data_IF_801930079779
#
_entry.id   IF_801930079779
#
_cell.length_a   1.000
_cell.length_b   1.000
_cell.length_c   1.000
_cell.angle_alpha   90.00
_cell.angle_beta   90.00
_cell.angle_gamma   90.00
#
_symmetry.space_group_name_H-M   'P 1'
#
loop_
_entity.id
_entity.type
_entity.pdbx_description
1 polymer ?
#
# COMPACT_ATOMS: atom_id res chain seq x y z
N UNK A 1 -5.81 -41.34 -24.96
CA UNK A 1 -5.65 -41.06 -23.21
C UNK A 1 -4.71 -39.50 -22.97
N UNK A 2 -4.96 -38.57 -23.41
CA UNK A 2 -3.98 -37.18 -23.30
C UNK A 2 -4.66 -36.26 -22.95
N UNK A 3 -5.53 -35.77 -22.40
CA UNK A 3 -6.50 -34.57 -22.28
C UNK A 3 -6.27 -34.39 -20.79
N UNK A 4 -5.56 -35.24 -19.66
CA UNK A 4 -6.05 -34.78 -18.03
C UNK A 4 -5.71 -33.97 -17.47
N UNK A 5 -4.07 -33.38 -17.91
CA UNK A 5 -3.36 -32.55 -17.28
C UNK A 5 -4.11 -30.92 -18.08
N UNK A 6 -4.36 -30.36 -18.95
CA UNK A 6 -4.74 -29.62 -19.18
C UNK A 6 -6.32 -29.45 -18.98
N UNK A 7 -7.30 -30.65 -18.54
CA UNK A 7 -8.36 -30.10 -17.97
C UNK A 7 -8.69 -29.95 -16.87
N UNK A 8 -7.70 -30.09 -15.95
CA UNK A 8 -7.60 -29.93 -14.12
C UNK A 8 -7.17 -28.43 -14.09
N UNK A 9 -6.08 -27.98 -15.24
CA UNK A 9 -5.94 -25.96 -15.08
C UNK A 9 -7.34 -25.15 -14.67
N UNK A 10 -7.75 -26.24 -16.29
CA UNK A 10 -8.73 -24.73 -16.49
C UNK A 10 -10.73 -25.43 -15.84
N UNK A 11 -10.35 -26.33 -15.05
CA UNK A 11 -11.76 -27.01 -13.88
C UNK A 11 -11.01 -25.33 -13.04
N UNK A 12 -9.97 -25.49 -12.77
CA UNK A 12 -9.65 -24.41 -11.44
C UNK A 12 -10.28 -23.06 -11.48
N UNK A 13 -9.59 -22.78 -12.97
CA UNK A 13 -9.67 -21.42 -13.04
C UNK A 13 -11.27 -21.30 -13.93
N UNK A 14 -11.53 -21.86 -13.95
CA UNK A 14 -13.54 -22.02 -14.24
C UNK A 14 -14.07 -21.84 -13.09
N UNK A 15 -13.93 -22.80 -11.96
CA UNK A 15 -14.60 -22.51 -10.62
C UNK A 15 -14.24 -21.48 -10.01
N UNK A 16 -12.63 -20.68 -10.11
CA UNK A 16 -13.00 -19.63 -9.14
C UNK A 16 -13.49 -18.12 -9.68
N UNK A 17 -13.89 -18.12 -11.19
CA UNK A 17 -14.62 -17.62 -11.74
C UNK A 17 -16.31 -17.38 -11.28
N UNK A 18 -16.34 -18.51 -11.53
CA UNK A 18 -17.94 -18.87 -10.94
C UNK A 18 -18.09 -18.87 -9.46
N UNK A 19 -16.81 -19.00 -8.50
CA UNK A 19 -17.01 -18.72 -7.04
C UNK A 19 -16.98 -16.89 -7.11
N UNK A 20 -16.11 -16.22 -7.97
CA UNK A 20 -15.98 -15.00 -8.09
C UNK A 20 -17.30 -14.18 -8.03
N UNK A 21 -18.25 -14.89 -9.58
CA UNK A 21 -19.36 -14.28 -9.86
C UNK A 21 -20.47 -14.08 -8.48
N UNK A 22 -20.53 -15.63 -7.94
CA UNK A 22 -21.41 -15.87 -7.30
C UNK A 22 -20.81 -14.99 -5.48
N UNK A 23 -19.79 -14.60 -5.30
CA UNK A 23 -19.72 -13.29 -4.19
C UNK A 23 -19.98 -12.02 -4.40
N UNK A 24 -20.03 -11.66 -6.05
CA UNK A 24 -20.18 -10.22 -6.38
C UNK A 24 -21.69 -9.98 -6.48
N UNK A 25 -22.30 -11.00 -6.79
CA UNK A 25 -23.32 -10.47 -7.29
C UNK A 25 -24.49 -10.60 -5.95
N UNK A 26 -25.04 -9.75 -5.98
CA UNK A 26 -26.12 -9.46 -4.47
C UNK A 26 -27.63 -10.55 -5.37
N UNK A 27 -27.73 -10.13 -6.49
CA UNK A 27 -28.72 -10.94 -6.97
C UNK A 27 -28.98 -12.32 -7.74
N UNK A 28 -29.85 -13.09 -7.31
CA UNK A 28 -29.38 -14.48 -8.32
C UNK A 28 -29.30 -14.42 -9.60
N UNK A 29 -30.13 -13.20 -10.31
CA UNK A 29 -30.61 -13.33 -11.85
C UNK A 29 -29.47 -12.74 -12.57
N UNK A 30 -28.50 -11.33 -12.01
CA UNK A 30 -27.32 -11.11 -12.15
C UNK A 30 -26.39 -12.35 -12.46
N UNK A 31 -25.95 -13.36 -11.49
CA UNK A 31 -25.35 -14.12 -11.53
C UNK A 31 -25.61 -15.60 -12.69
N UNK A 32 -27.10 -15.89 -12.54
CA UNK A 32 -27.15 -16.57 -13.99
C UNK A 32 -26.69 -16.22 -15.28
N UNK A 33 -27.28 -14.29 -15.40
CA UNK A 33 -26.44 -13.96 -16.97
C UNK A 33 -25.39 -13.95 -16.93
N UNK A 34 -24.38 -13.51 -15.33
CA UNK A 34 -23.00 -13.67 -16.25
C UNK A 34 -22.84 -15.32 -16.34
N UNK A 35 -23.08 -16.14 -15.27
CA UNK A 35 -23.00 -17.61 -15.67
C UNK A 35 -22.82 -17.81 -17.32
N UNK A 36 -24.31 -17.63 -17.40
CA UNK A 36 -24.90 -18.06 -19.46
C UNK A 36 -23.73 -17.36 -20.27
N UNK A 37 -23.07 -15.92 -19.78
CA UNK A 37 -22.31 -15.48 -20.97
C UNK A 37 -21.02 -16.12 -20.68
N UNK A 38 -20.96 -16.69 -19.63
CA UNK A 38 -19.64 -17.48 -19.32
C UNK A 38 -19.70 -18.45 -20.39
N UNK A 39 -20.49 -19.65 -20.14
CA UNK A 39 -20.76 -20.63 -20.75
C UNK A 39 -21.08 -20.60 -22.15
N UNK A 40 -21.58 -19.99 -22.69
CA UNK A 40 -22.11 -19.42 -24.03
C UNK A 40 -20.24 -19.24 -24.66
N UNK A 41 -19.29 -18.06 -24.35
CA UNK A 41 -18.50 -17.95 -24.89
C UNK A 41 -17.27 -19.35 -24.69
N UNK A 42 -17.52 -19.95 -23.64
CA UNK A 42 -16.99 -21.13 -23.67
C UNK A 42 -16.78 -22.20 -24.66
N UNK A 43 -18.53 -22.28 -24.90
CA UNK A 43 -18.85 -23.02 -25.78
C UNK A 43 -18.33 -22.97 -26.90
N UNK A 44 -18.38 -22.02 -27.53
CA UNK A 44 -17.78 -21.19 -28.73
C UNK A 44 -16.41 -21.51 -29.05
N UNK A 45 -15.87 -21.71 -27.93
CA UNK A 45 -14.28 -22.01 -27.80
C UNK A 45 -14.33 -23.83 -28.06
N UNK A 46 -15.00 -24.10 -28.26
CA UNK A 46 -14.86 -25.55 -28.15
C UNK A 46 -14.99 -26.25 -26.88
N UNK A 47 -14.91 -25.70 -25.58
CA UNK A 47 -15.57 -26.67 -24.57
C UNK A 47 -16.94 -27.42 -24.62
N UNK A 48 -15.79 -28.80 -24.17
CA UNK A 48 -17.19 -29.91 -24.16
C UNK A 48 -18.20 -29.56 -23.27
N UNK A 49 -19.06 -30.05 -23.24
CA UNK A 49 -20.59 -29.62 -22.36
C UNK A 49 -20.54 -30.55 -21.72
N UNK A 50 -20.31 -31.56 -21.15
CA UNK A 50 -20.54 -32.48 -19.88
C UNK A 50 -18.74 -32.21 -19.50
N UNK A 51 -17.57 -31.59 -19.36
CA UNK A 51 -16.95 -30.32 -18.58
C UNK A 51 -17.95 -29.71 -18.29
N UNK A 52 -18.13 -28.79 -18.63
CA UNK A 52 -18.64 -27.54 -18.30
C UNK A 52 -19.99 -27.98 -17.32
N UNK A 53 -20.86 -28.82 -17.39
CA UNK A 53 -21.69 -29.02 -16.62
C UNK A 53 -21.06 -29.79 -15.41
N UNK A 54 -20.12 -30.38 -15.53
CA UNK A 54 -19.15 -31.00 -14.31
C UNK A 54 -18.80 -29.69 -13.35
N UNK A 55 -18.16 -28.44 -14.32
CA UNK A 55 -17.79 -27.06 -13.11
C UNK A 55 -18.75 -26.49 -12.59
N UNK A 56 -19.96 -26.76 -12.97
CA UNK A 56 -21.08 -26.03 -12.55
C UNK A 56 -21.78 -26.84 -11.52
N UNK A 57 -21.72 -28.17 -11.25
CA UNK A 57 -22.06 -28.71 -10.20
C UNK A 57 -21.20 -29.11 -9.07
N UNK A 58 -19.99 -28.37 -9.22
CA UNK A 58 -18.84 -28.90 -8.14
C UNK A 58 -18.20 -27.86 -8.39
N UNK A 59 -18.55 -26.12 -8.20
CA UNK A 59 -17.44 -25.35 -8.45
C UNK A 59 -17.75 -24.28 -6.58
N UNK A 60 -18.76 -25.12 -5.74
CA UNK A 60 -19.17 -24.78 -4.61
C UNK A 60 -18.34 -25.84 -3.71
N UNK A 61 -17.63 -27.11 -4.19
CA UNK A 61 -17.05 -27.89 -3.49
C UNK A 61 -15.97 -27.43 -2.68
N UNK A 62 -15.77 -27.01 -1.40
CA UNK A 62 -14.58 -26.55 -1.16
C UNK A 62 -13.77 -27.84 -0.84
N UNK A 63 -12.14 -27.28 -1.23
CA UNK A 63 -11.11 -28.09 -1.44
C UNK A 63 -10.63 -28.13 -0.09
N UNK A 64 -10.47 -29.14 0.58
CA UNK A 64 -9.64 -29.26 2.11
C UNK A 64 -8.12 -28.79 1.63
N UNK A 65 -7.88 -27.80 2.62
CA UNK A 65 -6.53 -27.30 2.29
C UNK A 65 -5.58 -28.23 3.59
N UNK A 66 -4.57 -28.37 2.41
CA UNK A 66 -3.57 -29.08 2.41
C UNK A 66 -2.17 -28.59 3.03
N UNK A 67 -2.38 -28.67 4.45
CA UNK A 67 -1.13 -28.16 5.55
C UNK A 67 0.12 -28.39 4.92
N UNK A 68 0.43 -29.47 3.96
CA UNK A 68 1.91 -29.48 3.43
C UNK A 68 2.55 -28.51 3.06
N UNK A 69 4.22 -28.83 3.34
CA UNK A 69 5.27 -27.71 2.66
C UNK A 69 5.49 -27.82 1.76
N UNK A 70 4.56 -26.66 0.74
CA UNK A 70 4.85 -27.23 -0.77
C UNK A 70 6.79 -26.58 -1.49
N UNK A 71 7.20 -27.68 -1.86
CA UNK A 71 8.52 -27.17 -2.88
C UNK A 71 7.84 -26.55 -4.11
N UNK A 72 8.42 -25.29 -4.07
CA UNK A 72 8.01 -24.68 -5.35
C UNK A 72 8.60 -25.10 -7.34
N UNK A 73 8.57 -26.01 -7.71
CA UNK A 73 9.57 -26.26 -8.74
C UNK A 73 9.33 -25.71 -9.90
N UNK A 74 9.38 -24.37 -10.33
CA UNK A 74 9.06 -23.48 -11.39
C UNK A 74 9.96 -23.67 -12.46
N UNK A 75 8.95 -23.56 -13.94
CA UNK A 75 9.52 -24.34 -15.53
C UNK A 75 8.13 -23.40 -15.82
N UNK A 76 8.91 -23.55 -17.44
CA UNK A 76 7.88 -22.86 -18.49
C UNK A 76 6.85 -23.86 -18.99
N UNK A 77 5.91 -23.27 -19.23
CA UNK A 77 5.06 -24.46 -19.60
C UNK A 77 5.33 -24.81 -20.66
N UNK A 78 5.17 -26.56 -21.10
CA UNK A 78 5.87 -27.21 -21.77
C UNK A 78 4.56 -28.20 -21.91
N UNK A 79 4.38 -28.71 -23.05
CA UNK A 79 3.28 -30.30 -23.22
C UNK A 79 4.73 -31.30 -22.85
N UNK A 80 5.87 -31.05 -23.34
CA UNK A 80 7.25 -31.98 -23.10
C UNK A 80 7.86 -31.99 -21.46
N UNK A 81 7.14 -31.14 -20.71
CA UNK A 81 7.74 -30.90 -19.35
C UNK A 81 7.08 -31.59 -18.37
N UNK A 82 5.45 -31.78 -18.94
CA UNK A 82 4.68 -32.36 -18.04
C UNK A 82 5.63 -33.71 -18.10
N UNK A 83 5.92 -34.39 -18.87
CA UNK A 83 6.51 -35.49 -18.39
C UNK A 83 7.69 -36.02 -17.55
N UNK A 84 8.25 -35.00 -17.67
CA UNK A 84 9.71 -34.42 -17.04
C UNK A 84 9.55 -33.91 -15.20
N UNK A 85 8.53 -33.67 -15.21
CA UNK A 85 8.00 -32.76 -13.62
C UNK A 85 7.23 -34.24 -12.95
N UNK A 86 6.32 -35.45 -13.66
CA UNK A 86 6.21 -36.71 -13.37
C UNK A 86 7.45 -37.65 -12.61
N UNK A 87 8.57 -37.59 -13.80
CA UNK A 87 9.82 -38.36 -13.01
C UNK A 87 10.71 -37.44 -12.39
N UNK A 88 10.56 -36.19 -11.93
CA UNK A 88 10.50 -35.30 -10.95
C UNK A 88 9.80 -35.94 -9.44
N UNK A 89 8.57 -36.07 -9.27
CA UNK A 89 8.17 -36.22 -8.27
C UNK A 89 7.82 -37.76 -7.87
N UNK A 90 8.42 -38.54 -8.86
CA UNK A 90 8.53 -40.05 -8.67
C UNK A 90 9.34 -40.22 -8.18
N UNK A 91 10.67 -39.62 -8.08
CA UNK A 91 12.41 -39.40 -7.89
C UNK A 91 12.42 -39.31 -6.22
N UNK A 92 11.50 -37.59 -6.43
CA UNK A 92 11.59 -37.00 -5.05
C UNK A 92 10.85 -38.01 -3.72
N UNK A 93 9.67 -38.80 -4.26
CA UNK A 93 8.85 -39.41 -3.33
C UNK A 93 10.02 -40.59 -2.77
N UNK A 94 10.94 -41.61 -4.06
CA UNK A 94 11.88 -42.39 -3.96
C UNK A 94 13.14 -41.99 -2.57
N UNK A 95 13.22 -40.94 -2.93
CA UNK A 95 14.26 -40.33 -2.41
C UNK A 95 13.57 -39.84 -0.67
N UNK A 96 12.50 -39.31 -0.77
CA UNK A 96 11.88 -39.04 0.61
C UNK A 96 11.84 -40.46 1.49
N UNK A 97 11.56 -40.98 0.77
CA UNK A 97 11.01 -42.68 1.51
C UNK A 97 12.78 -43.48 1.48
N UNK A 98 13.51 -43.47 1.06
CA UNK A 98 14.95 -43.64 1.09
C UNK A 98 15.94 -42.77 2.36
N UNK A 99 15.71 -41.17 2.19
CA UNK A 99 16.28 -40.45 2.97
C UNK A 99 15.38 -39.90 4.41
N UNK A 100 14.53 -40.32 4.57
CA UNK A 100 13.69 -39.60 5.98
C UNK A 100 13.64 -38.50 5.88
N UNK A 101 14.49 -37.69 4.71
CA UNK A 101 14.73 -35.89 4.66
C UNK A 101 13.45 -35.58 4.16
N UNK A 102 12.76 -34.38 4.47
CA UNK A 102 11.96 -33.28 3.67
C UNK A 102 10.54 -34.37 4.14
N UNK A 103 10.18 -35.18 4.73
CA UNK A 103 8.73 -36.20 4.74
C UNK A 103 7.29 -35.15 4.81
N UNK A 104 7.75 -34.22 5.33
CA UNK A 104 6.57 -33.08 5.16
C UNK A 104 6.58 -31.95 4.02
N UNK A 105 7.39 -32.47 3.10
CA UNK A 105 7.34 -31.75 1.50
C UNK A 105 6.67 -32.37 0.28
N UNK A 106 5.72 -31.30 0.09
CA UNK A 106 5.25 -32.10 -1.36
C UNK A 106 5.94 -31.10 -2.66
N UNK A 107 6.41 -31.80 -3.65
CA UNK A 107 6.88 -31.06 -5.02
C UNK A 107 5.71 -30.41 -5.82
N UNK A 108 5.52 -28.83 -5.75
CA UNK A 108 4.64 -27.98 -6.09
C UNK A 108 5.13 -28.10 -7.77
N UNK A 109 4.34 -28.66 -8.55
CA UNK A 109 5.10 -27.96 -10.04
C UNK A 109 4.63 -26.10 -10.60
N UNK A 110 5.27 -25.40 -10.51
CA UNK A 110 4.53 -24.09 -10.84
C UNK A 110 5.24 -23.98 -11.94
N UNK A 111 4.29 -22.99 -12.67
CA UNK A 111 4.34 -22.88 -14.62
C UNK A 111 4.20 -21.50 -14.78
N UNK A 112 5.47 -20.84 -15.27
CA UNK A 112 5.75 -19.85 -15.47
C UNK A 112 5.22 -19.79 -17.08
N UNK A 113 4.39 -18.74 -17.81
CA UNK A 113 4.04 -18.44 -18.99
C UNK A 113 5.44 -18.39 -20.16
N UNK A 114 5.24 -19.21 -21.29
CA UNK A 114 5.94 -18.57 -22.14
C UNK A 114 6.43 -16.89 -22.12
N UNK A 115 7.28 -16.41 -22.63
CA UNK A 115 7.80 -15.41 -23.41
C UNK A 115 6.68 -14.93 -24.61
N UNK A 116 5.98 -14.13 -24.81
CA UNK A 116 4.85 -14.03 -26.19
C UNK A 116 6.32 -12.55 -26.79
N UNK A 117 5.47 -12.60 -28.15
CA UNK A 117 6.20 -11.23 -29.43
C UNK A 117 6.24 -10.02 -28.20
N UNK A 118 4.99 -9.66 -27.60
CA UNK A 118 4.41 -8.45 -27.20
C UNK A 118 5.76 -8.45 -25.87
N UNK A 119 6.35 -9.73 -24.98
CA UNK A 119 7.21 -9.61 -24.17
C UNK A 119 8.69 -9.09 -24.47
N UNK A 120 9.40 -9.62 -25.81
CA UNK A 120 10.60 -9.99 -26.28
C UNK A 120 10.63 -8.18 -27.00
N UNK A 121 9.45 -7.59 -27.72
CA UNK A 121 9.16 -6.65 -28.35
C UNK A 121 8.75 -5.31 -27.47
N UNK A 122 8.22 -5.46 -26.51
CA UNK A 122 7.95 -4.35 -25.86
C UNK A 122 8.98 -4.56 -24.23
N UNK A 123 10.25 -3.74 -24.42
CA UNK A 123 11.19 -4.06 -23.61
C UNK A 123 11.11 -2.53 -22.44
N UNK A 124 10.16 -1.32 -23.79
CA UNK A 124 10.18 -0.21 -22.69
C UNK A 124 8.71 -0.04 -23.00
N UNK A 125 8.01 0.31 -21.47
CA UNK A 125 7.21 0.80 -20.62
C UNK A 125 6.88 2.54 -21.69
N UNK A 126 6.01 2.67 -22.65
CA UNK A 126 5.88 3.91 -23.02
C UNK A 126 5.27 4.91 -22.04
N UNK A 127 6.12 5.64 -21.66
CA UNK A 127 5.33 6.50 -20.34
C UNK A 127 4.08 6.67 -20.63
N UNK A 128 2.80 6.76 -19.79
CA UNK A 128 1.41 7.13 -20.30
C UNK A 128 1.49 8.70 -20.66
N UNK A 129 0.86 8.97 -21.59
CA UNK A 129 1.18 10.54 -22.10
C UNK A 129 0.29 11.35 -21.06
N UNK A 130 -0.73 10.80 -20.61
CA UNK A 130 -2.08 11.17 -19.49
C UNK A 130 -0.40 11.17 -18.11
N UNK A 131 0.25 12.24 -17.76
CA UNK A 131 0.53 12.24 -16.19
C UNK A 131 -0.81 12.21 -15.62
N UNK A 132 -0.97 10.87 -15.15
CA UNK A 132 -1.89 11.26 -13.88
C UNK A 132 -1.90 12.37 -13.52
N UNK A 133 -2.80 13.15 -12.75
CA UNK A 133 -2.93 14.19 -11.87
C UNK A 133 -1.93 13.81 -10.64
N UNK A 134 -0.59 14.18 -11.00
CA UNK A 134 0.08 13.17 -9.66
C UNK A 134 -0.38 13.23 -7.91
N UNK A 135 -0.58 12.34 -7.57
CA UNK A 135 -1.31 12.18 -6.11
C UNK A 135 -0.75 13.28 -5.89
N UNK A 136 -1.95 13.93 -4.99
CA UNK A 136 -1.85 15.51 -4.37
C UNK A 136 -0.87 15.68 -3.32
N UNK A 137 0.44 15.10 -3.30
CA UNK A 137 1.68 14.80 -2.77
C UNK A 137 2.17 16.15 -2.00
N UNK A 138 1.36 16.90 -1.59
CA UNK A 138 2.22 18.00 -0.94
C UNK A 138 1.24 19.45 -1.52
N UNK A 139 0.15 19.58 -1.72
CA UNK A 139 -0.70 20.62 -1.64
C UNK A 139 -1.18 21.16 -0.15
N UNK A 140 -0.76 20.47 0.73
CA UNK A 140 -0.53 20.52 2.01
C UNK A 140 0.83 21.86 2.32
N UNK A 141 1.69 21.37 1.37
CA UNK A 141 2.92 22.37 1.88
C UNK A 141 2.95 24.10 1.21
N UNK A 142 3.22 24.98 1.85
CA UNK A 142 3.27 26.36 1.00
C UNK A 142 4.67 26.66 1.86
N UNK A 143 5.30 27.03 1.00
CA UNK A 143 7.11 27.58 1.38
C UNK A 143 6.72 29.48 1.62
N UNK A 144 6.83 29.75 2.91
CA UNK A 144 6.28 30.80 3.78
C UNK A 144 8.50 31.45 3.72
N UNK A 145 8.46 32.87 3.41
CA UNK A 145 9.72 33.61 4.09
C UNK A 145 9.18 34.49 4.83
N UNK A 146 8.36 34.45 5.59
CA UNK A 146 7.79 35.12 6.75
C UNK A 146 6.80 34.73 7.31
N UNK A 147 6.94 34.49 8.63
CA UNK A 147 5.95 33.53 9.65
C UNK A 147 5.75 35.01 10.35
N UNK A 148 4.10 35.18 10.50
CA UNK A 148 3.78 35.91 11.35
C UNK A 148 2.66 35.53 12.38
N UNK A 149 3.05 35.27 13.62
CA UNK A 149 2.15 34.97 14.68
C UNK A 149 1.19 35.87 14.96
N UNK A 150 -0.42 35.95 14.77
CA UNK A 150 -0.94 37.30 15.17
C UNK A 150 -1.26 37.07 16.37
N UNK A 151 -1.19 35.83 17.57
CA UNK A 151 -1.76 35.71 18.67
C UNK A 151 -0.26 36.64 19.75
N UNK A 152 0.46 36.52 19.23
CA UNK A 152 1.92 37.06 19.74
C UNK A 152 2.57 38.45 19.35
N UNK A 153 1.62 38.65 17.96
CA UNK A 153 2.07 40.11 17.54
C UNK A 153 3.96 39.87 16.81
N UNK A 154 4.55 38.70 16.41
CA UNK A 154 5.86 38.43 16.40
C UNK A 154 6.13 37.79 14.80
N UNK A 155 7.24 38.26 14.09
CA UNK A 155 7.18 38.15 12.92
C UNK A 155 8.80 37.69 12.83
N UNK A 156 8.77 36.37 12.02
CA UNK A 156 10.29 35.54 11.86
C UNK A 156 10.42 35.33 10.46
N UNK A 157 11.63 35.60 10.00
CA UNK A 157 12.73 35.16 8.70
C UNK A 157 12.59 33.92 8.79
N UNK A 158 12.19 33.02 8.08
CA UNK A 158 12.86 31.31 7.45
C UNK A 158 13.83 31.75 6.82
N UNK A 159 15.38 31.44 7.10
CA UNK A 159 16.15 31.67 5.83
C UNK A 159 16.42 30.37 5.35
N UNK A 160 15.57 29.04 5.51
CA UNK A 160 15.08 27.87 4.77
C UNK A 160 14.57 27.60 3.96
N UNK A 161 14.66 27.31 2.67
CA UNK A 161 13.74 26.84 1.05
C UNK A 161 13.74 25.62 1.16
N UNK A 162 12.74 25.26 2.69
CA UNK A 162 12.19 23.42 2.31
C UNK A 162 11.47 23.59 0.90
N UNK A 163 11.03 21.63 1.00
CA UNK A 163 9.96 21.69 -0.13
C UNK A 163 9.32 20.50 0.79
N UNK A 164 8.20 19.83 0.37
CA UNK A 164 7.61 18.71 0.97
C UNK A 164 8.53 17.50 1.53
N UNK A 165 9.29 17.56 0.76
CA UNK A 165 10.52 16.16 0.26
C UNK A 165 11.42 16.53 1.42
N UNK A 166 11.48 17.52 2.58
CA UNK A 166 12.93 17.51 2.90
C UNK A 166 12.80 16.92 3.91
N UNK A 167 13.55 16.12 4.53
CA UNK A 167 13.66 15.30 5.97
C UNK A 167 14.70 15.76 6.49
N UNK A 168 14.76 14.92 8.18
CA UNK A 168 15.51 15.85 8.97
C UNK A 168 15.24 17.46 9.28
N UNK A 169 13.84 18.19 9.48
CA UNK A 169 13.50 18.88 9.31
C UNK A 169 12.42 19.75 10.93
N UNK A 170 12.72 20.55 11.29
CA UNK A 170 11.47 21.10 12.02
C UNK A 170 10.33 22.29 11.34
N UNK A 171 9.40 21.95 11.18
CA UNK A 171 8.20 22.44 10.78
C UNK A 171 7.12 23.06 11.33
N UNK A 172 6.69 23.79 10.57
CA UNK A 172 5.18 24.47 11.36
C UNK A 172 3.87 24.03 10.81
N UNK A 173 2.85 24.03 11.44
CA UNK A 173 1.83 23.92 11.09
C UNK A 173 0.65 25.10 11.00
N UNK A 174 0.28 25.41 10.54
CA UNK A 174 -0.75 26.66 10.34
C UNK A 174 -2.35 26.66 9.32
N UNK A 175 -3.42 26.67 10.56
CA UNK A 175 -4.58 26.31 10.18
C UNK A 175 -4.82 27.77 9.47
N UNK A 176 -5.32 27.35 8.56
CA UNK A 176 -6.22 28.50 7.80
C UNK A 176 -7.40 29.59 7.69
N UNK A 177 -8.20 28.76 8.77
CA UNK A 177 -9.75 29.33 9.00
C UNK A 177 -8.88 29.94 10.55
N UNK A 178 -8.40 30.22 11.53
CA UNK A 178 -8.00 30.70 12.60
C UNK A 178 -6.39 31.01 13.02
N UNK A 179 -5.57 30.74 12.13
CA UNK A 179 -4.11 30.62 12.03
C UNK A 179 -3.76 30.79 13.15
N UNK A 180 -3.84 29.45 14.16
CA UNK A 180 -3.62 28.80 14.89
C UNK A 180 -2.55 28.34 14.49
N UNK A 181 -1.16 27.75 15.56
CA UNK A 181 0.35 27.62 14.52
C UNK A 181 0.27 26.14 15.53
N UNK A 182 1.32 25.28 14.82
CA UNK A 182 1.73 24.46 15.79
C UNK A 182 3.80 24.04 14.69
N UNK A 183 4.42 24.09 15.96
CA UNK A 183 5.32 23.41 15.68
C UNK A 183 5.80 22.01 16.22
N UNK A 184 6.65 21.29 14.73
CA UNK A 184 7.26 19.85 15.28
C UNK A 184 8.04 19.49 14.59
N UNK A 185 8.90 18.20 14.73
CA UNK A 185 9.65 17.68 14.14
C UNK A 185 9.50 16.59 13.48
N UNK A 186 10.62 16.16 12.26
CA UNK A 186 10.45 14.77 11.70
C UNK A 186 11.86 14.65 11.13
N UNK A 187 12.45 13.18 11.73
CA UNK A 187 13.27 12.45 11.08
C UNK A 187 13.43 12.29 9.50
N UNK A 188 12.03 11.62 9.05
CA UNK A 188 11.51 11.48 7.95
C UNK A 188 11.55 12.96 6.87
N UNK A 189 11.14 12.43 5.68
CA UNK A 189 10.16 13.33 4.87
C UNK A 189 9.06 14.20 4.98
N UNK A 190 9.00 15.62 5.39
CA UNK A 190 7.56 16.23 5.63
C UNK A 190 6.37 16.04 5.16
N UNK A 191 6.58 15.25 3.97
CA UNK A 191 5.54 14.24 3.08
C UNK A 191 5.46 13.01 3.75
N UNK A 192 6.06 12.08 4.27
CA UNK A 192 5.71 11.42 5.37
C UNK A 192 5.05 11.57 6.48
N UNK A 193 5.68 12.47 7.21
CA UNK A 193 4.91 13.20 8.41
C UNK A 193 3.19 13.70 7.84
N UNK A 194 3.57 14.67 7.13
CA UNK A 194 2.34 14.96 6.96
C UNK A 194 0.81 13.72 6.62
N UNK A 195 1.17 12.72 5.76
CA UNK A 195 0.80 11.65 5.76
C UNK A 195 0.10 10.84 6.93
N UNK A 196 1.19 10.60 7.86
CA UNK A 196 1.00 10.39 9.39
C UNK A 196 -0.31 10.72 9.80
N UNK A 197 -0.03 12.40 10.01
CA UNK A 197 -0.76 13.27 10.68
C UNK A 197 -2.44 13.22 10.22
N UNK A 198 -2.44 13.40 8.78
CA UNK A 198 -3.71 13.64 7.63
C UNK A 198 -4.41 11.77 8.07
N UNK A 199 -4.03 10.75 8.28
CA UNK A 199 -4.21 9.61 8.62
C UNK A 199 -5.07 9.60 10.21
N UNK A 200 -3.90 10.20 11.39
CA UNK A 200 -4.48 10.17 12.76
C UNK A 200 -5.48 11.24 12.66
N UNK A 201 -5.64 12.32 12.38
CA UNK A 201 -7.03 13.45 12.30
C UNK A 201 -8.00 12.14 11.52
N UNK A 202 -8.08 11.89 10.37
CA UNK A 202 -9.26 11.26 9.65
C UNK A 202 -9.44 10.03 10.24
N UNK A 203 -8.79 9.13 10.82
CA UNK A 203 -8.79 8.18 12.24
C UNK A 203 -8.78 8.42 13.39
N UNK A 204 -9.62 9.68 13.87
CA UNK A 204 -9.57 10.30 15.32
C UNK A 204 -8.47 9.32 16.38
N UNK A 205 -7.50 9.33 15.88
CA UNK A 205 -6.04 9.10 16.74
C UNK A 205 -5.69 9.90 17.45
N UNK A 206 -5.57 10.09 18.55
CA UNK A 206 -4.44 10.39 19.39
C UNK A 206 -5.26 12.12 19.89
N UNK A 207 -6.12 11.73 19.75
CA UNK A 207 -7.63 13.00 20.24
C UNK A 207 -7.02 13.77 21.28
N UNK A 208 -6.39 13.27 22.32
CA UNK A 208 -5.72 13.78 23.66
C UNK A 208 -4.80 15.04 23.13
N UNK A 209 -4.33 14.87 21.83
CA UNK A 209 -3.33 16.33 21.42
C UNK A 209 -4.40 17.24 21.11
N UNK A 210 -3.98 18.61 21.37
CA UNK A 210 -4.62 20.23 21.01
C UNK A 210 -4.35 19.63 19.16
N UNK A 211 -3.31 19.31 18.48
CA UNK A 211 -3.51 19.22 16.94
C UNK A 211 -4.66 18.54 16.76
N UNK A 212 -4.49 17.53 17.32
CA UNK A 212 -5.76 16.28 16.47
C UNK A 212 -7.24 16.84 16.26
N UNK A 213 -7.07 17.08 18.09
CA UNK A 213 -8.62 17.91 18.21
C UNK A 213 -9.38 19.17 17.60
N UNK A 214 -7.83 20.04 17.24
CA UNK A 214 -8.38 21.29 16.44
C UNK A 214 -8.52 21.03 14.73
N UNK A 215 -8.10 20.03 14.66
CA UNK A 215 -8.43 19.52 13.25
C UNK A 215 -9.56 18.97 13.09
N UNK A 216 -9.88 18.35 13.87
CA UNK A 216 -11.29 17.36 13.51
C UNK A 216 -12.27 18.42 13.30
N UNK A 217 -11.98 19.65 14.43
CA UNK A 217 -13.47 20.65 14.22
C UNK A 217 -13.07 21.69 12.37
N UNK A 218 -11.95 21.93 12.25
CA UNK A 218 -11.45 23.05 11.20
C UNK A 218 -11.66 22.13 9.87
N UNK A 219 -10.91 20.60 10.47
CA UNK A 219 -10.86 19.60 8.73
C UNK A 219 -9.63 19.78 8.17
N UNK A 220 -9.12 18.80 7.69
CA UNK A 220 -7.97 18.65 7.00
C UNK A 220 -7.26 19.74 5.86
N UNK A 221 -8.23 20.17 5.37
CA UNK A 221 -8.05 20.89 4.35
C UNK A 221 -7.98 21.82 4.87
N UNK A 222 -7.73 22.69 6.00
CA UNK A 222 -7.59 24.24 7.03
C UNK A 222 -5.71 23.68 6.85
N UNK A 223 -5.48 22.69 6.77
CA UNK A 223 -3.81 22.38 7.19
C UNK A 223 -2.59 22.98 5.86
N UNK A 224 -2.17 24.17 6.60
CA UNK A 224 -0.73 24.51 5.95
C UNK A 224 0.44 24.04 6.20
N UNK A 225 1.43 23.26 5.59
CA UNK A 225 2.59 23.62 6.50
C UNK A 225 4.25 24.28 5.05
N UNK A 226 5.06 24.73 6.13
CA UNK A 226 6.16 25.01 6.04
C UNK A 226 7.30 24.80 6.40
N UNK A 227 8.24 24.61 6.06
CA UNK A 227 9.58 24.06 6.80
C UNK A 227 10.17 25.50 7.83
N UNK A 228 10.17 25.49 8.67
CA UNK A 228 11.27 26.02 9.46
C UNK A 228 12.89 26.03 9.47
N UNK A 229 12.91 25.04 9.82
CA UNK A 229 14.71 24.64 9.86
C UNK A 229 15.00 23.51 9.57
N UNK A 230 16.14 23.44 8.49
CA UNK A 230 16.10 21.58 8.34
C UNK A 230 17.88 21.54 7.93
N UNK A 231 18.32 20.29 8.29
CA UNK A 231 19.76 19.96 8.26
C UNK A 231 19.61 18.35 8.37
N UNK A 232 20.25 17.91 7.13
CA UNK A 232 20.49 16.18 7.12
C UNK A 232 21.20 15.65 8.35
N UNK A 233 22.20 16.77 8.70
CA UNK A 233 23.00 15.82 9.67
C UNK A 233 22.71 15.90 10.80
N UNK A 234 21.52 16.41 11.41
CA UNK A 234 21.18 17.00 12.86
C UNK A 234 20.76 15.40 13.39
N UNK A 235 21.78 15.41 14.17
CA UNK A 235 20.91 13.94 16.13
C UNK A 235 19.34 14.13 16.11
N UNK A 236 19.04 13.15 16.86
CA UNK A 236 17.49 13.23 17.16
C UNK A 236 17.53 14.86 17.99
N UNK A 237 18.48 14.63 19.13
CA UNK A 237 18.96 16.04 20.26
C UNK A 237 18.48 16.93 19.83
N UNK A 238 19.59 17.37 18.58
CA UNK A 238 19.62 18.60 17.87
C UNK A 238 18.21 18.93 17.68
N UNK A 239 17.35 18.21 16.67
CA UNK A 239 16.31 18.28 16.35
C UNK A 239 15.29 18.31 17.25
N UNK A 240 15.23 17.78 18.22
CA UNK A 240 14.17 18.20 19.44
C UNK A 240 15.05 19.73 19.64
N UNK A 241 15.59 20.24 20.00
CA UNK A 241 16.37 21.04 20.71
C UNK A 241 16.41 22.61 19.56
N UNK A 242 16.13 22.50 18.50
CA UNK A 242 15.73 23.47 17.42
C UNK A 242 13.82 23.14 17.59
N UNK A 243 13.39 21.90 17.52
CA UNK A 243 12.14 22.25 17.57
C UNK A 243 10.95 23.44 18.88
N UNK A 244 12.15 22.82 20.24
CA UNK A 244 11.70 23.62 21.55
C UNK A 244 11.96 24.82 21.08
N UNK A 245 13.14 25.31 20.80
CA UNK A 245 13.32 27.21 20.24
C UNK A 245 12.38 27.19 19.37
N UNK A 246 11.72 26.81 18.45
CA UNK A 246 10.85 27.51 17.54
C UNK A 246 9.68 27.54 18.01
N UNK A 247 9.00 26.74 18.85
CA UNK A 247 8.05 27.08 19.81
C UNK A 247 8.10 27.56 20.74
N UNK A 248 9.17 28.19 21.67
CA UNK A 248 9.38 29.28 22.27
C UNK A 248 9.15 30.70 21.46
N UNK A 249 9.82 30.55 20.53
CA UNK A 249 9.88 31.83 19.36
C UNK A 249 8.58 32.18 19.08
N UNK A 250 7.93 31.15 17.90
CA UNK A 250 7.01 31.49 17.85
C UNK A 250 5.36 31.62 18.63
N UNK A 251 5.80 31.18 19.88
CA UNK A 251 4.32 31.01 21.30
C UNK A 251 3.89 30.01 20.90
N UNK A 252 4.10 28.83 20.41
CA UNK A 252 2.79 28.24 19.50
C UNK A 252 2.06 27.25 20.67
N UNK A 253 2.27 27.53 21.75
CA UNK A 253 1.87 27.01 23.00
C UNK A 253 0.51 27.02 23.40
N UNK A 254 -0.81 25.89 23.88
CA UNK A 254 -1.95 26.26 24.29
C UNK A 254 -2.17 27.36 25.27
N UNK A 255 -3.09 28.30 25.32
CA UNK A 255 -4.15 28.09 24.05
C UNK A 255 -3.86 28.89 22.76
N UNK A 256 -2.73 29.76 22.94
CA UNK A 256 -2.85 31.10 21.46
C UNK A 256 -2.08 30.12 20.09
N UNK A 257 -1.46 28.69 20.40
CA UNK A 257 -1.55 27.73 19.75
C UNK A 257 -1.75 26.65 20.14
N UNK A 258 -1.21 25.39 19.30
CA UNK A 258 -1.43 24.08 19.29
C UNK A 258 -0.55 23.42 19.97
N UNK A 259 0.68 23.67 20.67
CA UNK A 259 2.03 22.48 21.06
C UNK A 259 1.27 22.67 22.83
N UNK A 260 1.07 21.41 23.37
CA UNK A 260 0.64 21.04 24.40
C UNK A 260 1.59 22.25 25.79
N UNK A 261 2.78 22.14 25.84
CA UNK A 261 3.04 22.93 26.74
C UNK A 261 4.77 23.98 26.57
N UNK A 262 4.62 25.00 26.78
CA UNK A 262 6.17 25.34 26.69
C UNK A 262 7.03 24.42 27.29
N UNK A 263 8.13 24.52 26.76
CA UNK A 263 9.50 24.03 27.29
C UNK A 263 9.92 24.81 28.38
N UNK A 264 9.86 24.51 29.79
CA UNK A 264 10.89 24.76 30.79
C UNK A 264 11.83 25.96 30.30
N UNK A 265 12.30 27.14 30.67
CA UNK A 265 13.38 27.76 30.30
C UNK A 265 14.65 27.03 30.94
N UNK A 266 15.66 26.15 30.55
CA UNK A 266 17.15 26.25 31.05
C UNK A 266 17.99 27.17 31.48
N UNK A 267 17.90 27.29 32.52
CA UNK A 267 18.76 28.22 33.07
C UNK A 267 20.17 27.28 32.27
N UNK A 268 20.84 28.65 31.81
CA UNK A 268 22.32 28.41 31.70
C UNK A 268 23.11 28.45 32.74
N UNK A 269 23.80 27.55 33.29
CA UNK A 269 24.68 27.42 34.30
C UNK A 269 26.10 26.80 33.12
#
# INVERSE_FOLDING_TARGET
RRRLGLSFLQLLTLKSQLLRFHRICTQQSDFQEAKKILFSTLSTRGYCRTFLRKVNRTFLEDKPIKVTSQLPLVMLYSPHMLGYIRGVKENFQTLVQTTKILTDHEVLAAYRRNKNLKDYLVKAKLRPTIRTKSKDLGQFFKHKRWIYNVFSDTVYLTRTKGTARTSNCVYLITCKTCQKMYVGETKNTLLVRFTQHRYNILRRKGTNTHLVQHFLIHGWQSVTATVLESNSDWTAQQRKWAERLWIMRLDTAHPGGLNEAKPRAVSSS
#
